data_IF_674051289876
#
_entry.id   IF_674051289876
#
_cell.length_a   1.000
_cell.length_b   1.000
_cell.length_c   1.000
_cell.angle_alpha   90.00
_cell.angle_beta   90.00
_cell.angle_gamma   90.00
#
_symmetry.space_group_name_H-M   'P 1'
#
loop_
_entity.id
_entity.type
_entity.pdbx_description
1 polymer ?
#
# COMPACT_ATOMS: atom_id res chain seq x y z
N UNK A 1 -1.04 1.05 25.37
CA UNK A 1 -2.39 1.34 24.51
C UNK A 1 -2.39 0.31 23.47
N UNK A 2 -3.29 -0.71 23.34
CA UNK A 2 -3.12 -1.63 22.29
C UNK A 2 -4.07 -1.30 21.30
N UNK A 3 -3.48 -1.03 20.23
CA UNK A 3 -4.60 -1.03 19.06
C UNK A 3 -3.91 -1.96 17.58
N UNK A 4 -3.96 -3.04 17.57
CA UNK A 4 -3.82 -4.01 16.64
C UNK A 4 -5.02 -4.69 16.32
N UNK A 5 -5.75 -4.31 15.48
CA UNK A 5 -7.14 -4.99 14.32
C UNK A 5 -7.21 -4.42 13.18
N UNK A 6 -6.34 -4.29 12.14
CA UNK A 6 -6.77 -4.06 10.88
C UNK A 6 -7.40 -5.55 10.29
N UNK A 7 -8.88 -5.40 9.97
CA UNK A 7 -10.10 -5.83 10.12
C UNK A 7 -9.79 -5.62 8.14
N UNK A 8 -9.43 -6.95 7.83
CA UNK A 8 -9.58 -7.16 6.44
C UNK A 8 -11.22 -7.12 5.93
N UNK A 9 -11.69 -6.09 5.25
CA UNK A 9 -13.15 -5.71 4.78
C UNK A 9 -12.77 -6.32 3.12
N UNK A 10 -13.32 -7.41 3.03
CA UNK A 10 -13.77 -8.15 1.40
C UNK A 10 -14.70 -7.52 1.76
N UNK A 11 -15.12 -6.85 0.33
CA UNK A 11 -16.70 -6.36 0.05
C UNK A 11 -17.13 -7.56 -0.62
N UNK A 12 -17.98 -8.28 0.07
CA UNK A 12 -18.68 -9.65 -0.81
C UNK A 12 -20.18 -8.86 -1.40
N UNK A 13 -20.43 -8.66 -2.53
CA UNK A 13 -21.91 -8.21 -3.36
C UNK A 13 -22.81 -9.28 -3.01
N UNK A 14 -23.69 -8.84 -2.61
CA UNK A 14 -24.71 -10.20 -2.07
C UNK A 14 -25.60 -9.94 -3.62
N UNK A 15 -25.62 -11.55 -4.25
CA UNK A 15 -26.63 -11.73 -5.19
C UNK A 15 -27.75 -12.91 -4.69
N UNK A 16 -28.89 -12.29 -4.84
CA UNK A 16 -30.40 -13.22 -4.57
C UNK A 16 -30.24 -14.64 -5.64
N UNK A 17 -31.05 -15.79 -5.55
CA UNK A 17 -30.88 -17.13 -6.11
C UNK A 17 -31.60 -17.46 -6.96
N UNK A 18 -30.99 -18.25 -7.90
CA UNK A 18 -31.92 -18.81 -8.66
C UNK A 18 -30.81 -19.72 -9.58
N UNK A 19 -30.45 -20.91 -9.66
CA UNK A 19 -30.34 -22.02 -10.68
C UNK A 19 -29.39 -23.10 -10.56
N UNK A 20 -29.97 -23.99 -10.13
CA UNK A 20 -28.85 -25.68 -10.39
C UNK A 20 -28.79 -25.59 -11.26
N UNK A 21 -27.16 -26.23 -11.44
CA UNK A 21 -26.55 -27.04 -12.83
C UNK A 21 -25.02 -27.35 -11.65
N UNK A 22 -24.89 -28.02 -11.50
CA UNK A 22 -23.80 -28.99 -11.66
C UNK A 22 -22.70 -28.07 -12.59
N UNK A 23 -21.24 -27.82 -12.12
CA UNK A 23 -20.00 -27.83 -12.95
C UNK A 23 -18.77 -27.48 -11.84
N UNK A 24 -17.79 -28.49 -12.05
CA UNK A 24 -16.43 -28.55 -11.36
C UNK A 24 -16.50 -27.60 -9.94
N UNK A 25 -15.62 -28.46 -8.80
CA UNK A 25 -14.88 -27.98 -8.17
C UNK A 25 -13.73 -27.47 -7.98
N UNK A 26 -13.29 -25.76 -8.49
CA UNK A 26 -12.31 -25.78 -8.15
C UNK A 26 -11.72 -25.25 -6.49
N UNK A 27 -11.22 -26.11 -5.85
CA UNK A 27 -10.41 -26.23 -5.17
C UNK A 27 -9.47 -25.07 -4.75
N UNK A 28 -10.26 -24.03 -3.88
CA UNK A 28 -9.43 -22.69 -4.14
C UNK A 28 -8.30 -22.75 -3.09
N UNK A 29 -6.98 -23.45 -3.54
CA UNK A 29 -5.92 -23.68 -3.08
C UNK A 29 -5.52 -22.13 -2.16
N UNK A 30 -5.60 -21.64 -1.31
CA UNK A 30 -5.39 -20.93 -0.55
C UNK A 30 -4.06 -20.25 -0.82
N UNK A 31 -4.40 -18.84 -1.48
CA UNK A 31 -3.54 -18.05 -1.64
C UNK A 31 -2.05 -17.65 -0.35
N UNK A 32 -1.82 -18.22 0.14
CA UNK A 32 -1.09 -17.93 0.95
C UNK A 32 0.54 -18.05 0.94
N UNK A 33 1.18 -19.16 0.25
CA UNK A 33 2.10 -19.52 -0.48
C UNK A 33 2.98 -18.47 -1.54
N UNK A 34 1.94 -17.51 -2.02
CA UNK A 34 2.40 -16.64 -3.90
C UNK A 34 2.87 -15.14 -1.93
N UNK A 35 2.05 -14.86 -1.18
CA UNK A 35 2.70 -13.77 0.07
C UNK A 35 3.82 -14.28 0.57
N UNK A 36 3.92 -15.41 0.68
CA UNK A 36 5.35 -15.88 1.67
C UNK A 36 5.98 -15.76 0.53
N UNK A 37 6.58 -16.15 -0.49
CA UNK A 37 7.59 -16.08 -1.29
C UNK A 37 8.19 -15.37 -1.88
N UNK A 38 7.55 -13.62 -1.61
CA UNK A 38 8.04 -12.30 -2.00
C UNK A 38 8.69 -11.82 -0.25
N UNK A 39 8.13 -12.56 0.94
CA UNK A 39 8.52 -12.35 2.40
C UNK A 39 9.88 -12.93 2.82
N UNK A 40 10.02 -13.93 2.43
CA UNK A 40 11.54 -14.85 2.41
C UNK A 40 12.79 -14.46 2.11
N UNK A 41 13.34 -12.59 1.64
CA UNK A 41 14.19 -12.41 1.26
C UNK A 41 14.82 -11.52 2.99
N UNK A 42 16.40 -11.82 2.41
CA UNK A 42 16.79 -11.40 3.97
C UNK A 42 16.46 -10.63 4.30
N UNK A 43 16.17 -8.91 3.66
CA UNK A 43 16.27 -7.54 3.81
C UNK A 43 14.76 -7.10 3.19
N UNK A 44 14.00 -7.37 4.31
CA UNK A 44 12.52 -6.97 4.23
C UNK A 44 12.35 -5.99 4.91
N UNK A 45 12.28 -4.16 4.38
CA UNK A 45 12.36 -2.85 4.88
C UNK A 45 10.76 -3.31 5.32
N UNK A 46 11.19 -2.47 6.58
CA UNK A 46 9.94 -2.07 7.58
C UNK A 46 9.12 -1.07 6.91
N UNK A 47 7.64 -1.02 6.97
CA UNK A 47 6.78 0.55 6.54
C UNK A 47 6.31 0.55 8.33
N UNK A 48 5.69 -0.77 8.83
CA UNK A 48 4.89 -0.22 10.38
C UNK A 48 5.89 -0.92 11.33
N UNK A 49 6.99 -0.97 12.36
CA UNK A 49 7.29 -1.85 13.39
C UNK A 49 6.87 -2.00 14.93
N UNK A 50 6.54 -2.94 15.15
CA UNK A 50 6.64 -2.98 16.83
C UNK A 50 7.60 -3.98 17.16
N UNK A 51 8.54 -4.68 16.61
CA UNK A 51 9.18 -5.69 16.79
C UNK A 51 10.01 -6.11 16.02
N UNK A 52 10.45 -7.14 15.87
CA UNK A 52 11.47 -7.96 15.24
C UNK A 52 10.63 -9.16 14.38
N UNK A 53 9.62 -9.82 15.29
CA UNK A 53 8.40 -10.94 14.59
C UNK A 53 7.43 -9.92 14.57
N UNK A 54 7.03 -9.10 15.03
CA UNK A 54 5.78 -8.06 14.34
C UNK A 54 5.71 -6.65 14.18
N UNK A 55 5.85 -6.81 12.55
CA UNK A 55 6.33 -5.63 11.29
C UNK A 55 5.27 -5.61 9.98
N UNK A 56 4.92 -4.98 9.34
CA UNK A 56 4.51 -4.96 8.32
C UNK A 56 4.94 -4.34 7.27
N UNK A 57 5.59 -5.22 6.46
CA UNK A 57 6.64 -4.86 5.21
C UNK A 57 6.50 -3.80 4.60
N UNK A 58 7.20 -2.70 4.12
CA UNK A 58 7.08 -1.63 3.51
C UNK A 58 6.25 -1.66 2.17
N UNK A 59 6.44 -2.96 1.17
CA UNK A 59 6.15 -3.20 0.27
C UNK A 59 4.49 -3.26 0.15
N UNK A 60 4.24 -4.46 1.65
CA UNK A 60 2.92 -4.12 1.78
C UNK A 60 1.71 -3.14 2.16
N UNK A 61 2.33 -2.33 2.98
CA UNK A 61 1.94 -0.93 3.17
C UNK A 61 2.08 -0.30 1.88
N UNK A 62 3.16 0.11 1.49
CA UNK A 62 2.53 0.86 -0.07
C UNK A 62 1.66 0.13 -0.99
N UNK A 63 1.11 -1.06 -1.04
CA UNK A 63 0.42 -1.80 -1.60
C UNK A 63 -1.01 -1.26 -0.65
N UNK A 64 -0.97 -1.76 0.36
CA UNK A 64 -2.56 -1.30 0.86
C UNK A 64 -2.78 0.31 0.81
N UNK A 65 -1.89 1.04 0.91
CA UNK A 65 -2.06 2.59 0.28
C UNK A 65 -2.97 2.59 -1.12
N UNK A 66 -2.03 2.16 -1.90
CA UNK A 66 -2.80 2.10 -3.44
C UNK A 66 -3.94 1.47 -3.75
N UNK A 67 -4.03 0.55 -2.77
CA UNK A 67 -5.49 -0.19 -3.04
C UNK A 67 -6.85 0.59 -2.67
N UNK A 68 -6.76 1.17 -1.30
CA UNK A 68 -7.21 1.77 -0.10
C UNK A 68 -7.14 3.59 -1.25
N UNK A 69 -6.57 3.93 -1.52
CA UNK A 69 -6.43 5.31 -2.81
C UNK A 69 -7.55 4.64 -3.93
N UNK A 70 -7.50 3.72 -4.74
CA UNK A 70 -7.67 3.64 -5.83
C UNK A 70 -9.44 3.01 -5.54
N UNK A 71 -10.08 2.44 -4.57
CA UNK A 71 -11.02 2.41 -3.93
C UNK A 71 -11.77 3.45 -3.54
N UNK A 72 -11.14 4.16 -3.38
CA UNK A 72 -11.32 5.96 -2.60
C UNK A 72 -11.94 6.89 -4.07
N UNK A 73 -10.86 6.49 -5.02
CA UNK A 73 -10.93 7.71 -6.26
C UNK A 73 -12.99 6.96 -6.51
N UNK A 74 -13.56 5.56 -6.14
CA UNK A 74 -14.66 5.50 -6.76
C UNK A 74 -15.92 6.30 -6.17
N UNK A 75 -15.20 6.27 -4.37
CA UNK A 75 -16.41 7.30 -3.93
C UNK A 75 -16.97 8.76 -4.16
N UNK A 76 -18.55 8.89 -4.81
CA UNK A 76 -18.57 10.14 -5.19
C UNK A 76 -18.04 11.15 -4.80
N UNK A 77 -17.36 11.32 -3.78
CA UNK A 77 -17.58 12.85 -3.23
C UNK A 77 -15.89 13.12 -3.60
N UNK A 78 -15.29 11.98 -3.43
CA UNK A 78 -13.42 11.80 -3.92
C UNK A 78 -13.40 12.26 -5.38
N UNK A 79 -14.60 11.18 -6.17
CA UNK A 79 -13.98 11.25 -7.36
C UNK A 79 -14.45 12.93 -8.45
N UNK A 80 -16.14 13.67 -7.22
CA UNK A 80 -15.86 14.86 -7.76
C UNK A 80 -14.74 15.98 -6.96
N UNK A 81 -14.44 16.05 -6.68
CA UNK A 81 -12.98 16.77 -5.91
C UNK A 81 -11.83 16.31 -6.57
N UNK A 82 -11.85 14.97 -6.85
CA UNK A 82 -10.28 14.61 -8.25
C UNK A 82 -10.85 15.35 -9.77
N UNK A 83 -11.80 15.12 -10.55
CA UNK A 83 -12.63 15.67 -11.38
C UNK A 83 -12.51 17.45 -11.64
N UNK A 84 -12.63 17.95 -10.37
CA UNK A 84 -12.35 19.64 -9.94
C UNK A 84 -11.09 19.83 -10.02
N UNK A 85 -10.47 19.22 -9.06
CA UNK A 85 -8.62 19.19 -9.02
C UNK A 85 -7.77 18.92 -10.39
N UNK A 86 -8.21 18.49 -11.77
CA UNK A 86 -7.92 17.78 -12.69
C UNK A 86 -8.35 18.77 -13.85
N UNK A 87 -9.64 19.49 -13.41
CA UNK A 87 -9.83 20.51 -14.95
C UNK A 87 -10.75 19.30 -15.71
N UNK A 88 -10.60 17.91 -15.65
CA UNK A 88 -11.54 17.74 -16.85
C UNK A 88 -12.08 15.93 -15.60
N UNK A 89 -12.65 15.60 -16.45
CA UNK A 89 -12.68 14.05 -16.00
C UNK A 89 -11.61 12.81 -16.33
N UNK A 90 -11.32 11.94 -15.22
CA UNK A 90 -9.80 11.28 -15.48
C UNK A 90 -10.77 9.60 -15.80
N UNK A 91 -10.02 9.18 -16.89
CA UNK A 91 -10.07 7.97 -17.20
C UNK A 91 -9.87 6.99 -16.02
N UNK A 92 -9.68 5.90 -16.24
CA UNK A 92 -9.98 4.75 -15.21
C UNK A 92 -8.33 4.34 -15.20
N UNK A 93 -7.90 4.29 -16.40
CA UNK A 93 -5.86 4.26 -16.33
C UNK A 93 -5.62 5.38 -15.82
N UNK A 94 -5.73 6.11 -15.89
CA UNK A 94 -5.27 7.94 -14.98
C UNK A 94 -5.28 7.73 -13.68
N UNK A 95 -6.63 6.86 -12.99
CA UNK A 95 -6.76 6.76 -11.60
C UNK A 95 -6.01 5.33 -11.22
N UNK A 96 -5.52 4.80 -12.27
CA UNK A 96 -4.58 3.41 -11.83
C UNK A 96 -3.51 4.25 -11.53
N UNK A 97 -2.91 4.66 -12.54
CA UNK A 97 -1.61 5.47 -12.46
C UNK A 97 -1.27 6.76 -10.99
N UNK A 98 -2.34 7.08 -10.62
CA UNK A 98 -2.57 7.68 -9.51
C UNK A 98 -2.13 6.87 -8.68
N UNK A 99 -2.37 5.64 -8.15
CA UNK A 99 -2.61 4.58 -7.32
C UNK A 99 -1.32 4.45 -7.00
N UNK A 100 -0.86 3.78 -8.75
CA UNK A 100 1.24 3.64 -8.46
C UNK A 100 1.56 5.03 -7.68
N UNK A 101 1.32 6.27 -8.11
CA UNK A 101 1.76 7.21 -7.30
C UNK A 101 1.50 7.09 -6.01
N UNK A 102 0.84 7.21 -5.50
CA UNK A 102 0.12 6.59 -4.44
C UNK A 102 0.51 5.70 -3.40
N UNK A 103 0.91 4.93 -4.08
CA UNK A 103 2.29 3.42 -3.42
C UNK A 103 3.42 4.18 -2.97
N UNK A 104 3.65 5.06 -3.87
CA UNK A 104 5.48 5.57 -3.87
C UNK A 104 5.15 6.62 -2.69
N UNK A 105 4.47 6.65 -1.97
CA UNK A 105 4.27 7.98 -0.97
C UNK A 105 5.35 7.92 0.43
N UNK A 106 5.65 6.21 0.50
CA UNK A 106 7.02 6.23 1.75
C UNK A 106 8.24 5.19 1.00
N UNK A 107 8.38 5.61 -0.13
CA UNK A 107 9.45 4.88 -0.83
C UNK A 107 10.72 5.30 -0.75
N UNK A 108 11.00 6.51 0.05
CA UNK A 108 11.86 7.25 1.08
C UNK A 108 12.19 6.32 2.38
N UNK A 109 11.41 5.45 2.95
CA UNK A 109 11.73 4.53 4.02
C UNK A 109 12.54 3.67 3.77
N UNK A 110 12.97 3.18 2.13
CA UNK A 110 14.10 1.91 1.93
C UNK A 110 15.09 2.81 2.14
N UNK A 111 15.21 3.85 2.85
CA UNK A 111 16.79 4.42 2.97
C UNK A 111 17.05 3.62 4.37
N UNK A 112 18.54 3.70 4.55
CA UNK A 112 19.29 2.97 5.75
C UNK A 112 18.88 4.19 7.24
N UNK A 113 19.04 5.18 6.88
CA UNK A 113 18.67 5.76 8.20
C UNK A 113 17.67 5.77 8.94
N UNK A 114 16.18 5.78 8.01
CA UNK A 114 15.03 5.49 8.55
C UNK A 114 14.71 4.04 9.00
N UNK A 115 15.20 3.10 8.32
CA UNK A 115 15.38 1.87 8.73
C UNK A 115 15.87 1.14 10.04
N UNK A 116 17.11 1.50 10.39
CA UNK A 116 17.95 1.41 11.09
C UNK A 116 17.45 1.88 12.18
N UNK A 117 16.94 2.94 12.30
CA UNK A 117 16.61 3.75 14.44
C UNK A 117 15.61 3.02 14.98
N UNK A 118 15.02 1.84 14.44
CA UNK A 118 14.44 0.69 15.37
C UNK A 118 15.30 -0.46 16.01
N UNK A 119 16.65 -0.57 15.14
CA UNK A 119 17.53 -1.65 15.81
C UNK A 119 18.66 -0.95 16.49
N UNK A 120 19.12 0.37 16.36
CA UNK A 120 20.39 0.80 17.06
C UNK A 120 19.66 2.44 17.29
N UNK A 121 19.82 2.75 18.43
CA UNK A 121 19.69 4.10 18.78
C UNK A 121 20.90 5.25 18.59
N UNK A 122 21.77 4.51 18.52
CA UNK A 122 23.01 5.76 17.98
C UNK A 122 23.35 5.63 16.33
N UNK A 123 21.96 4.84 15.60
CA UNK A 123 22.09 4.82 13.78
C UNK A 123 21.91 6.44 13.59
N UNK A 124 22.61 6.75 12.62
CA UNK A 124 22.34 8.14 11.75
C UNK A 124 21.29 7.95 11.34
N UNK A 125 20.10 8.66 11.62
CA UNK A 125 19.00 8.96 11.32
C UNK A 125 18.92 10.15 10.28
N UNK A 126 17.56 9.53 9.28
CA UNK A 126 16.69 10.13 8.27
C UNK A 126 15.48 9.68 8.21
N UNK A 127 14.88 11.07 7.39
CA UNK A 127 13.78 10.89 7.29
C UNK A 127 13.01 9.80 6.29
N UNK A 128 11.52 10.29 5.50
CA UNK A 128 11.64 9.19 4.69
C UNK A 128 10.89 9.99 3.17
N UNK A 129 10.87 11.63 3.58
CA UNK A 129 10.11 12.50 2.42
C UNK A 129 11.47 13.79 2.02
N UNK A 130 11.57 14.15 3.04
CA UNK A 130 12.90 14.88 2.18
C UNK A 130 13.84 14.36 1.47
N UNK A 131 13.98 12.80 1.90
CA UNK A 131 15.38 12.05 1.15
C UNK A 131 14.69 12.33 -0.36
N UNK A 132 13.86 12.54 -0.38
CA UNK A 132 13.18 12.14 -2.36
C UNK A 132 13.15 13.48 -2.86
N UNK A 133 12.75 14.44 -1.72
CA UNK A 133 12.52 15.95 -2.93
C UNK A 133 13.52 15.90 -4.04
N UNK A 134 14.79 15.55 -3.87
CA UNK A 134 15.34 15.80 -5.18
C UNK A 134 14.71 14.80 -6.66
N UNK A 135 14.36 14.17 -6.25
CA UNK A 135 13.63 13.25 -7.52
C UNK A 135 12.13 13.77 -8.23
N UNK A 136 11.76 15.04 -7.41
CA UNK A 136 10.97 15.79 -8.04
C UNK A 136 11.01 17.23 -8.27
N UNK A 137 11.81 17.85 -7.51
CA UNK A 137 12.19 19.28 -7.43
C UNK A 137 13.53 19.05 -7.62
N UNK A 138 14.57 19.79 -8.98
CA UNK A 138 15.52 19.37 -9.10
C UNK A 138 16.73 20.56 -8.34
N UNK A 139 15.65 21.98 -7.87
CA UNK A 139 16.78 22.53 -7.13
C UNK A 139 16.44 23.09 -5.74
N UNK A 140 16.31 21.46 -5.34
CA UNK A 140 15.83 21.45 -3.78
C UNK A 140 17.52 21.69 -3.05
N UNK A 141 17.81 22.24 -2.30
CA UNK A 141 19.10 22.37 -1.82
C UNK A 141 19.17 21.80 -0.50
N UNK A 142 20.35 21.24 0.38
CA UNK A 142 20.28 20.57 1.36
C UNK A 142 20.74 21.78 2.61
#
# INVERSE_FOLDING_TARGET
>A
MSKCSFQFLTLSRRTHPADHRQRGGITLRQSGAYVRSVLTEPYVFWGKFVSRDCFLPLAAHCLDVALVFRALCDVPGVRRSLTYAAGASLSDHQIERLAVLAMLHDVGKTNWGFQRKVFDSGAVRAGHIRELAPLIDPYVQD
#
